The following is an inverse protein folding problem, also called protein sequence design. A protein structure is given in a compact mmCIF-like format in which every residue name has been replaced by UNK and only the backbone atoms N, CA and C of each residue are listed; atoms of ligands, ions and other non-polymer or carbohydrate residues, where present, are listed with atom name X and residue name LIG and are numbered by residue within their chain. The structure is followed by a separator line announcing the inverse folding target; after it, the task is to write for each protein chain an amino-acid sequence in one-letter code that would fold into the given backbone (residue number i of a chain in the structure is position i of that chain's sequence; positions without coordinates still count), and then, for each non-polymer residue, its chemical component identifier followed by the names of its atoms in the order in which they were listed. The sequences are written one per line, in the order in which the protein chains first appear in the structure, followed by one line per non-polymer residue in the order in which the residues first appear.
data_IF_221514536524
#
_entry.id   IF_221514536524
#
_cell.length_a   1.000
_cell.length_b   1.000
_cell.length_c   1.000
_cell.angle_alpha   90.00
_cell.angle_beta   90.00
_cell.angle_gamma   90.00
#
_symmetry.space_group_name_H-M   'P 1'
#
loop_
_entity.id
_entity.type
_entity.pdbx_description
1 polymer ?
#
# COMPACT_ATOMS: atom_id res chain seq x y z
N UNK A 1 -1.26 -35.18 21.30
CA UNK A 1 -1.77 -34.00 20.53
C UNK A 1 -0.91 -32.55 20.67
N UNK A 2 -0.38 -31.94 19.55
CA UNK A 2 0.47 -31.17 19.75
C UNK A 2 -0.93 -30.06 20.11
N UNK A 3 -0.72 -29.55 20.63
CA UNK A 3 -1.44 -28.23 21.59
C UNK A 3 -0.66 -26.95 20.75
N UNK A 4 -1.79 -26.33 19.32
CA UNK A 4 -1.22 -25.16 18.86
C UNK A 4 -1.76 -24.12 19.40
N UNK A 5 -1.06 -23.63 20.51
CA UNK A 5 -1.33 -21.86 21.38
C UNK A 5 -1.02 -21.51 20.25
N UNK A 6 -2.15 -20.85 19.45
CA UNK A 6 -2.47 -19.67 18.73
C UNK A 6 -2.29 -18.27 19.96
N UNK A 7 -0.96 -18.22 19.60
CA UNK A 7 -0.41 -16.67 20.28
C UNK A 7 -1.44 -15.94 19.91
N UNK A 8 -2.46 -15.30 21.16
CA UNK A 8 -3.14 -14.26 20.87
C UNK A 8 -1.92 -12.94 19.77
N UNK A 9 -2.32 -12.33 19.28
CA UNK A 9 -1.68 -11.65 18.49
C UNK A 9 -2.41 -10.01 19.09
N UNK A 10 -0.74 -9.61 19.57
CA UNK A 10 -0.61 -8.13 20.31
C UNK A 10 -1.29 -7.09 19.43
N UNK A 11 -1.68 -6.27 20.24
CA UNK A 11 -2.12 -4.34 19.20
C UNK A 11 -1.08 -4.55 18.24
N UNK A 12 0.78 -4.17 18.67
CA UNK A 12 1.29 -3.95 17.84
C UNK A 12 1.41 -5.06 16.68
N UNK A 13 0.80 -6.31 16.78
CA UNK A 13 0.84 -7.25 15.56
C UNK A 13 0.12 -7.09 14.16
N UNK A 14 -1.08 -6.32 15.45
CA UNK A 14 -2.36 -5.68 14.03
C UNK A 14 -2.54 -4.91 13.78
N UNK A 15 -1.67 -4.08 14.67
CA UNK A 15 -1.58 -2.39 13.95
C UNK A 15 -0.30 -2.81 12.97
N UNK A 16 0.71 -3.82 13.06
CA UNK A 16 1.70 -3.72 11.70
C UNK A 16 0.84 -4.48 10.24
N UNK A 17 0.16 -5.68 10.91
CA UNK A 17 -0.91 -6.10 9.58
C UNK A 17 -1.65 -5.47 9.29
N UNK A 18 -2.46 -4.63 9.86
CA UNK A 18 -3.12 -3.37 8.83
C UNK A 18 -2.05 -2.13 8.21
N UNK A 19 -1.31 -1.94 8.64
CA UNK A 19 -0.17 -0.82 8.17
C UNK A 19 0.01 -1.69 6.71
N UNK A 20 0.77 -2.95 6.47
CA UNK A 20 1.38 -3.88 5.46
C UNK A 20 -0.29 -3.75 4.42
N UNK A 21 -1.06 -4.09 4.90
CA UNK A 21 -2.71 -4.91 3.77
C UNK A 21 -2.79 -3.23 3.30
N UNK A 22 -2.52 -2.13 4.19
CA UNK A 22 -2.78 -0.81 3.70
C UNK A 22 -1.40 -0.37 2.77
N UNK A 23 -0.68 -0.72 2.64
CA UNK A 23 0.29 -0.39 1.17
C UNK A 23 0.34 -1.85 0.33
N UNK A 24 -0.03 -2.57 0.42
CA UNK A 24 -0.57 -3.75 -0.23
C UNK A 24 -1.43 -3.02 -1.48
N UNK A 25 -3.19 -2.97 -0.78
CA UNK A 25 -3.70 -2.18 -1.50
C UNK A 25 -3.37 -0.94 -2.50
N UNK A 26 -2.60 -0.28 -1.65
CA UNK A 26 -2.41 0.99 -2.26
C UNK A 26 -1.35 0.79 -3.53
N UNK A 27 -0.81 -0.66 -3.50
CA UNK A 27 0.41 -1.01 -4.41
C UNK A 27 -0.84 -1.17 -5.71
N UNK A 28 -1.30 -1.85 -5.34
CA UNK A 28 -2.64 -2.41 -6.12
C UNK A 28 -3.10 -1.15 -7.07
N UNK A 29 -3.98 0.08 -6.54
CA UNK A 29 -4.81 0.93 -6.77
C UNK A 29 -3.58 1.56 -8.17
N UNK A 30 -2.09 1.61 -7.39
CA UNK A 30 -1.45 3.02 -8.44
C UNK A 30 -1.06 1.60 -9.31
N UNK A 31 -0.94 0.71 -9.70
CA UNK A 31 -0.77 -0.56 -10.34
C UNK A 31 -2.00 -0.54 -11.69
N UNK A 32 -3.25 -0.30 -10.79
CA UNK A 32 -4.78 -0.43 -11.83
C UNK A 32 -4.59 1.12 -12.32
N UNK A 33 -4.16 2.17 -11.69
CA UNK A 33 -4.08 3.75 -12.18
C UNK A 33 -2.74 3.37 -12.95
N UNK A 34 -2.07 3.16 -13.39
CA UNK A 34 -1.42 3.11 -14.07
C UNK A 34 -1.75 2.72 -15.45
N UNK A 35 -2.34 1.17 -15.45
CA UNK A 35 -2.92 0.58 -16.63
C UNK A 35 -3.88 1.33 -17.00
N UNK A 36 -5.17 2.09 -16.15
CA UNK A 36 -5.93 2.57 -17.07
C UNK A 36 -5.16 3.90 -17.55
N UNK A 37 -3.86 4.72 -17.42
CA UNK A 37 -3.85 5.68 -17.29
C UNK A 37 -2.95 5.55 -19.21
N UNK A 38 -2.52 3.87 -19.08
CA UNK A 38 -2.27 3.84 -20.41
C UNK A 38 -2.64 3.01 -21.67
N UNK A 39 -4.50 3.05 -21.08
CA UNK A 39 -5.23 2.37 -21.39
C UNK A 39 -6.06 3.75 -22.43
N UNK A 40 -5.64 5.15 -21.45
CA UNK A 40 -6.89 6.54 -21.98
C UNK A 40 -6.26 7.36 -22.99
N UNK A 41 -7.38 7.51 -24.15
CA UNK A 41 -7.12 8.68 -25.18
C UNK A 41 -7.91 10.02 -24.44
N UNK A 42 -8.79 9.81 -23.79
CA UNK A 42 -9.30 11.06 -23.33
C UNK A 42 -8.86 12.03 -22.55
N UNK A 43 -8.35 13.44 -22.58
CA UNK A 43 -7.39 14.11 -22.45
C UNK A 43 -7.80 14.20 -20.97
N UNK A 44 -9.23 14.88 -20.34
CA UNK A 44 -9.56 14.77 -19.09
C UNK A 44 -9.52 13.51 -18.16
N UNK A 45 -9.93 12.57 -18.62
CA UNK A 45 -9.55 11.27 -17.87
C UNK A 45 -8.19 10.92 -17.53
N UNK A 46 -7.02 11.48 -18.81
CA UNK A 46 -5.69 11.37 -17.98
C UNK A 46 -5.45 12.48 -17.13
N UNK A 47 -5.70 13.55 -17.43
CA UNK A 47 -5.56 14.75 -16.39
C UNK A 47 -5.91 14.15 -14.70
N UNK A 48 -7.40 13.75 -15.12
CA UNK A 48 -7.62 12.82 -13.30
C UNK A 48 -6.81 11.59 -13.41
N UNK A 49 -6.57 10.88 -13.67
CA UNK A 49 -4.98 9.87 -13.51
C UNK A 49 -4.15 10.22 -12.80
N UNK A 50 -3.59 11.35 -13.55
CA UNK A 50 -2.53 11.72 -13.11
C UNK A 50 -2.85 12.29 -11.54
N UNK A 51 -3.48 13.35 -11.50
CA UNK A 51 -3.75 13.82 -9.99
C UNK A 51 -4.51 12.59 -8.97
N UNK A 52 -4.98 11.40 -9.52
CA UNK A 52 -5.20 10.13 -8.85
C UNK A 52 -3.51 9.68 -8.90
N UNK A 53 -2.67 9.01 -9.17
CA UNK A 53 -1.28 8.81 -9.21
C UNK A 53 -0.75 9.65 -7.87
N UNK A 54 -0.58 10.66 -7.96
CA UNK A 54 -0.02 11.87 -7.15
C UNK A 54 -0.77 11.54 -5.42
N UNK A 55 -1.95 11.45 -5.65
CA UNK A 55 -2.60 11.64 -4.23
C UNK A 55 -2.27 9.74 -3.81
N UNK A 56 -2.15 8.54 -4.90
CA UNK A 56 -2.12 7.46 -4.24
C UNK A 56 -0.69 7.09 -3.73
N UNK A 57 0.24 7.80 -4.13
CA UNK A 57 2.00 8.44 -3.83
C UNK A 57 1.95 8.72 -2.72
N UNK A 58 1.25 9.68 -2.80
CA UNK A 58 1.41 10.60 -1.33
C UNK A 58 1.09 9.95 -0.34
N UNK A 59 0.15 9.11 -0.25
CA UNK A 59 -0.28 8.26 0.70
C UNK A 59 0.24 6.87 1.08
N UNK A 60 1.06 6.54 -0.25
CA UNK A 60 1.83 5.42 0.09
C UNK A 60 3.07 5.71 0.62
N UNK A 61 3.81 7.34 0.45
CA UNK A 61 4.80 7.97 0.83
C UNK A 61 4.62 7.69 2.63
N UNK A 62 3.47 8.45 3.03
CA UNK A 62 3.28 8.81 4.41
C UNK A 62 2.96 7.08 5.20
N UNK A 63 2.85 6.14 4.12
CA UNK A 63 2.74 4.88 5.55
C UNK A 63 3.39 4.33 5.61
N UNK A 64 4.61 4.77 4.60
CA UNK A 64 6.03 4.10 4.78
C UNK A 64 6.82 4.70 5.84
N UNK A 65 6.85 5.99 5.83
CA UNK A 65 7.34 6.64 7.05
C UNK A 65 6.79 6.39 8.87
N UNK A 66 5.54 6.08 8.52
CA UNK A 66 4.77 5.54 9.73
C UNK A 66 5.01 4.41 9.89
N UNK A 67 5.81 3.62 9.13
CA UNK A 67 6.12 2.05 9.47
C UNK A 67 6.85 2.36 9.81
N UNK A 68 8.42 3.19 9.31
CA UNK A 68 9.74 3.43 9.60
C UNK A 68 9.77 4.20 11.45
N UNK A 69 8.38 4.96 11.48
CA UNK A 69 8.67 5.65 12.78
C UNK A 69 8.10 4.62 13.66
N UNK A 70 7.41 3.66 13.36
CA UNK A 70 6.90 2.43 14.27
C UNK A 70 8.15 1.53 14.64
N UNK A 71 9.08 1.73 13.51
CA UNK A 71 9.77 0.12 13.66
C UNK A 71 9.56 -0.76 12.83
N UNK A 72 8.54 -0.99 12.29
CA UNK A 72 7.85 -2.19 11.71
C UNK A 72 8.31 -2.29 9.84
N UNK A 73 9.08 -3.21 10.17
CA UNK A 73 10.64 -3.47 8.85
C UNK A 73 9.38 -4.24 7.71
N UNK A 74 9.14 -3.17 6.82
CA UNK A 74 8.36 -3.61 5.37
C UNK A 74 9.50 -4.19 4.54
N UNK A 75 9.54 -5.54 4.69
CA UNK A 75 10.19 -6.94 3.86
C UNK A 75 9.54 -7.13 2.43
N UNK A 76 9.84 -6.43 1.44
CA UNK A 76 9.40 -6.12 -0.27
C UNK A 76 7.55 -6.24 -0.14
N UNK A 77 8.02 -4.60 -0.82
CA UNK A 77 6.75 -4.52 -1.20
C UNK A 77 7.03 -3.67 -2.51
N UNK A 78 7.13 -4.68 -3.80
CA UNK A 78 7.42 -4.08 -5.00
C UNK A 78 7.52 -2.55 -5.23
N UNK A 79 9.08 -2.08 -5.27
CA UNK A 79 8.78 -0.83 -5.26
C UNK A 79 8.58 -0.49 -7.05
N UNK A 80 7.58 0.65 -7.15
CA UNK A 80 7.14 0.79 -8.03
C UNK A 80 8.01 1.42 -8.76
N UNK A 81 8.76 1.31 -9.94
CA UNK A 81 9.90 1.98 -10.22
C UNK A 81 9.78 2.47 -11.90
#
# INVERSE_FOLDING_TARGET
MLNLLKKKKTEKDREREELLSELEKLTELIKENELLFNLSDDSNMLEAMIYEQKSLQARYIYLLETAKKKGVKIDYIERIK
#
